data_IF_055441062495
#
_entry.id   IF_055441062495
#
_cell.length_a   1.000
_cell.length_b   1.000
_cell.length_c   1.000
_cell.angle_alpha   90.00
_cell.angle_beta   90.00
_cell.angle_gamma   90.00
#
_symmetry.space_group_name_H-M   'P 1'
#
loop_
_entity.id
_entity.type
_entity.pdbx_description
1 polymer ?
#
# COMPACT_ATOMS: atom_id res chain seq x y z
N UNK A 1 28.67 -28.20 36.67
CA UNK A 1 27.96 -27.08 36.25
C UNK A 1 27.90 -26.35 35.52
N UNK A 2 29.72 -26.38 35.27
CA UNK A 2 30.27 -25.28 33.88
C UNK A 2 30.07 -25.32 32.54
N UNK A 3 29.12 -26.52 32.33
CA UNK A 3 29.09 -26.96 30.91
C UNK A 3 27.50 -26.17 30.20
N UNK A 4 26.50 -25.62 31.44
CA UNK A 4 25.32 -25.17 30.95
C UNK A 4 25.32 -23.73 30.37
N UNK A 5 26.48 -22.98 31.08
CA UNK A 5 26.66 -21.68 30.77
C UNK A 5 26.71 -21.10 29.62
N UNK A 6 27.47 -21.77 28.63
CA UNK A 6 27.35 -21.30 27.23
C UNK A 6 26.33 -21.71 26.37
N UNK A 7 25.28 -22.68 26.79
CA UNK A 7 24.21 -22.88 26.21
C UNK A 7 23.25 -21.66 26.48
N UNK A 8 23.16 -21.32 27.41
CA UNK A 8 21.82 -20.29 28.20
C UNK A 8 22.61 -18.89 27.42
N UNK A 9 23.63 -18.90 27.25
CA UNK A 9 24.66 -17.60 26.65
C UNK A 9 24.14 -17.32 25.18
N UNK A 10 24.35 -18.46 24.75
CA UNK A 10 23.83 -18.82 22.87
C UNK A 10 22.56 -18.63 22.62
N UNK A 11 21.30 -19.47 23.85
CA UNK A 11 20.03 -18.41 23.61
C UNK A 11 19.83 -17.62 23.81
N UNK A 12 20.79 -16.59 24.71
CA UNK A 12 20.24 -15.11 24.88
C UNK A 12 20.51 -14.33 23.66
N UNK A 13 21.56 -15.17 23.31
CA UNK A 13 22.09 -13.80 21.80
C UNK A 13 21.16 -13.92 20.82
N UNK A 14 20.62 -15.55 20.35
CA UNK A 14 19.59 -15.82 19.45
C UNK A 14 18.21 -15.02 19.94
N UNK A 15 18.05 -15.32 21.30
CA UNK A 15 16.66 -13.85 21.22
C UNK A 15 17.19 -12.57 21.29
N UNK A 16 18.32 -11.83 21.61
CA UNK A 16 18.14 -10.70 20.99
C UNK A 16 18.66 -10.50 19.45
N UNK A 17 19.33 -11.53 18.82
CA UNK A 17 19.60 -11.14 17.67
C UNK A 17 17.60 -11.25 16.85
N UNK A 18 17.35 -12.29 16.97
CA UNK A 18 15.58 -12.32 16.87
C UNK A 18 14.63 -11.07 16.85
N UNK A 19 15.23 -10.05 18.22
CA UNK A 19 14.36 -9.10 18.79
C UNK A 19 14.89 -7.96 18.31
N UNK A 20 15.96 -7.65 17.83
CA UNK A 20 16.63 -6.98 16.81
C UNK A 20 16.49 -6.81 15.27
N UNK A 21 16.27 -7.99 14.96
CA UNK A 21 15.85 -8.63 13.57
C UNK A 21 14.35 -7.92 13.23
N UNK A 22 13.42 -8.15 14.20
CA UNK A 22 11.97 -7.68 14.44
C UNK A 22 11.55 -6.55 14.34
N UNK A 23 12.65 -5.72 15.03
CA UNK A 23 12.45 -4.10 15.38
C UNK A 23 12.89 -3.46 14.03
N UNK A 24 13.69 -3.92 12.88
CA UNK A 24 13.95 -2.78 12.32
C UNK A 24 12.57 -2.68 11.11
N UNK A 25 11.58 -3.50 10.97
CA UNK A 25 10.73 -3.59 9.96
C UNK A 25 9.64 -2.20 10.12
N UNK A 26 9.71 -1.87 11.45
CA UNK A 26 8.06 -1.40 11.69
C UNK A 26 8.36 0.27 10.97
N UNK A 27 9.52 0.87 10.04
CA UNK A 27 9.65 1.93 8.88
C UNK A 27 9.54 1.58 7.72
N UNK A 28 9.74 0.34 6.96
CA UNK A 28 8.97 -0.11 6.64
C UNK A 28 7.73 -0.67 6.20
N UNK A 29 7.03 -0.70 6.87
CA UNK A 29 5.82 -1.06 7.26
C UNK A 29 4.87 0.23 7.41
N UNK A 30 5.54 0.90 7.64
CA UNK A 30 4.13 2.25 6.95
C UNK A 30 4.18 2.45 6.33
N UNK A 31 5.41 2.58 5.31
CA UNK A 31 5.44 2.91 3.70
C UNK A 31 4.79 2.11 3.30
N UNK A 32 4.92 0.78 3.39
CA UNK A 32 4.15 -0.17 3.01
C UNK A 32 2.45 -0.20 2.69
N UNK A 33 2.11 0.29 4.54
CA UNK A 33 0.66 -0.05 4.31
C UNK A 33 0.14 1.35 3.73
N UNK A 34 0.69 2.53 3.79
CA UNK A 34 0.09 3.70 2.35
C UNK A 34 0.47 3.49 1.61
N UNK A 35 1.30 2.78 0.82
CA UNK A 35 1.21 2.51 -0.67
C UNK A 35 0.37 1.32 -0.73
N UNK A 36 -0.03 -0.08 0.29
CA UNK A 36 -1.27 -0.71 -0.44
C UNK A 36 -2.60 -0.09 -0.02
N UNK A 37 -2.70 0.94 1.21
CA UNK A 37 -4.20 1.75 0.88
C UNK A 37 -4.40 2.67 0.01
N UNK A 38 -2.98 3.02 -0.32
CA UNK A 38 -3.19 3.74 -1.91
C UNK A 38 -3.88 3.29 -3.37
N UNK A 39 -3.12 1.79 -3.25
CA UNK A 39 -3.42 1.29 -4.14
C UNK A 39 -5.19 0.50 -4.25
N UNK A 40 -5.35 0.00 -3.01
CA UNK A 40 -6.71 -0.41 -2.78
C UNK A 40 -7.80 0.64 -2.78
N UNK A 41 -7.71 2.29 -3.00
CA UNK A 41 -8.24 3.47 -3.15
C UNK A 41 -8.35 3.71 -4.55
N UNK A 42 -7.34 2.86 -5.86
CA UNK A 42 -7.45 3.59 -6.80
C UNK A 42 -8.74 3.11 -7.91
N UNK A 43 -9.12 2.50 -7.49
CA UNK A 43 -10.94 1.57 -8.48
C UNK A 43 -11.63 2.62 -7.78
N UNK A 44 -11.90 3.23 -6.79
CA UNK A 44 -12.76 3.95 -6.61
C UNK A 44 -12.65 5.61 -6.91
N UNK A 45 -10.86 5.86 -7.40
CA UNK A 45 -10.98 7.07 -7.69
C UNK A 45 -10.77 7.26 -8.89
N UNK A 46 -11.04 5.97 -9.79
CA UNK A 46 -11.25 6.22 -11.07
C UNK A 46 -13.26 5.91 -11.70
N UNK A 47 -13.69 5.21 -10.55
CA UNK A 47 -15.09 5.37 -10.85
C UNK A 47 -15.68 6.60 -10.46
N UNK A 48 -14.96 7.25 -9.07
CA UNK A 48 -15.60 8.86 -9.12
C UNK A 48 -14.57 9.83 -10.44
N UNK A 49 -14.05 9.60 -10.85
CA UNK A 49 -13.35 10.54 -12.07
C UNK A 49 -14.41 9.89 -13.11
N UNK A 50 -14.83 8.78 -13.65
CA UNK A 50 -15.58 8.78 -14.62
C UNK A 50 -17.10 8.92 -14.17
N UNK A 51 -17.63 8.94 -13.22
CA UNK A 51 -19.04 9.70 -12.94
C UNK A 51 -18.95 10.89 -13.00
N UNK A 52 -18.07 11.72 -12.78
CA UNK A 52 -17.81 13.54 -12.87
C UNK A 52 -17.55 13.98 -14.39
N UNK A 53 -16.52 13.08 -14.84
CA UNK A 53 -16.44 13.51 -16.57
C UNK A 53 -17.59 13.06 -17.37
N UNK A 54 -18.40 12.11 -16.85
CA UNK A 54 -19.68 11.60 -17.57
C UNK A 54 -21.07 12.66 -17.44
N UNK A 55 -20.77 14.02 -16.19
CA UNK A 55 -21.50 14.98 -15.69
C UNK A 55 -21.20 16.30 -16.77
N UNK A 56 -19.92 16.25 -17.53
CA UNK A 56 -19.40 17.03 -18.01
C UNK A 56 -18.49 18.28 -17.52
N UNK A 57 -17.76 17.84 -16.16
CA UNK A 57 -17.36 18.41 -15.73
C UNK A 57 -15.58 18.68 -15.91
N UNK A 58 -15.01 19.34 -16.17
CA UNK A 58 -13.32 19.87 -16.22
C UNK A 58 -12.64 19.07 -15.20
N UNK A 59 -11.41 18.22 -16.23
CA UNK A 59 -10.84 17.11 -15.24
C UNK A 59 -10.16 18.05 -13.60
N UNK A 60 -9.93 18.84 -13.74
CA UNK A 60 -9.35 19.51 -12.43
C UNK A 60 -10.92 19.64 -11.13
N UNK A 61 -11.83 20.33 -12.04
CA UNK A 61 -13.05 20.03 -11.28
C UNK A 61 -13.66 18.71 -10.87
N UNK A 62 -13.38 17.60 -11.28
CA UNK A 62 -13.36 16.21 -11.23
C UNK A 62 -12.42 15.95 -10.24
N UNK A 63 -11.45 15.94 -10.09
CA UNK A 63 -10.16 15.42 -9.24
C UNK A 63 -10.60 16.78 -8.13
N UNK A 64 -10.70 17.56 -8.27
CA UNK A 64 -11.01 18.55 -6.70
C UNK A 64 -12.67 18.07 -6.23
N UNK A 65 -13.88 17.47 -6.96
CA UNK A 65 -14.92 17.19 -6.55
C UNK A 65 -14.42 15.69 -5.95
N UNK A 66 -13.62 14.63 -6.54
CA UNK A 66 -13.27 13.57 -5.72
C UNK A 66 -12.62 13.75 -4.26
N UNK A 67 -11.76 14.24 -3.92
CA UNK A 67 -10.98 14.71 -3.01
C UNK A 67 -11.82 15.32 -1.94
N UNK A 68 -12.97 16.36 -2.32
CA UNK A 68 -14.06 17.02 -1.63
C UNK A 68 -14.67 16.07 -0.83
N UNK A 69 -15.32 14.98 -1.52
CA UNK A 69 -16.02 13.82 -1.38
C UNK A 69 -15.73 13.06 -0.24
N UNK A 70 -14.52 12.69 -0.66
CA UNK A 70 -13.31 11.78 0.44
C UNK A 70 -13.35 12.41 1.85
N UNK A 71 -12.88 13.95 1.98
CA UNK A 71 -13.07 14.46 2.87
C UNK A 71 -14.69 14.74 3.58
N UNK A 72 -15.09 14.79 3.18
CA UNK A 72 -16.67 14.59 3.86
C UNK A 72 -16.74 13.50 4.51
N UNK A 73 -16.84 12.39 4.34
CA UNK A 73 -16.61 10.77 4.57
C UNK A 73 -15.58 10.55 5.78
N UNK A 74 -14.45 11.14 5.54
CA UNK A 74 -13.58 11.59 6.82
C UNK A 74 -13.86 11.99 7.44
N UNK A 75 -14.71 12.99 7.49
CA UNK A 75 -14.71 14.15 8.80
C UNK A 75 -16.21 13.62 9.35
N UNK A 76 -17.09 12.95 8.73
CA UNK A 76 -18.14 11.94 9.18
C UNK A 76 -17.78 11.08 9.80
N UNK A 77 -16.55 10.77 10.61
CA UNK A 77 -15.60 9.69 11.02
C UNK A 77 -15.60 7.96 10.33
N UNK A 78 -15.62 7.86 9.00
CA UNK A 78 -16.28 6.91 7.92
C UNK A 78 -14.71 6.59 7.57
N UNK A 79 -13.91 6.91 7.25
CA UNK A 79 -12.47 6.80 6.76
C UNK A 79 -11.24 7.84 7.11
N UNK A 80 -9.97 6.87 7.23
CA UNK A 80 -8.71 7.37 8.02
C UNK A 80 -8.09 8.18 6.61
N UNK A 81 -7.37 9.01 7.29
CA UNK A 81 -6.77 9.56 6.25
C UNK A 81 -6.08 9.40 5.38
N UNK A 82 -5.85 9.34 3.57
CA UNK A 82 -5.17 8.50 2.69
C UNK A 82 -4.23 9.64 1.85
N UNK A 83 -3.19 9.42 2.58
CA UNK A 83 -1.92 10.06 1.43
C UNK A 83 -2.21 10.65 0.52
N UNK A 84 -3.18 9.53 -0.73
CA UNK A 84 -3.30 9.81 -2.26
C UNK A 84 -4.63 11.06 -2.65
N UNK A 85 -5.71 10.73 -1.41
CA UNK A 85 -6.06 12.22 -1.81
C UNK A 85 -5.87 13.06 -1.40
N UNK A 86 -4.68 13.79 -0.26
CA UNK A 86 -4.29 14.63 0.05
C UNK A 86 -3.02 15.22 -0.95
N UNK A 87 -2.44 14.37 -1.59
CA UNK A 87 -1.34 14.45 -3.09
C UNK A 87 -2.58 15.22 -4.27
N UNK A 88 -4.15 14.47 -4.44
CA UNK A 88 -4.71 14.83 -5.17
C UNK A 88 -4.62 16.34 -5.18
N UNK A 89 -5.60 16.70 -4.18
CA UNK A 89 -5.95 17.96 -3.25
C UNK A 89 -4.77 19.10 -3.44
N UNK A 90 -3.93 18.94 -3.17
CA UNK A 90 -2.31 19.84 -3.24
C UNK A 90 -2.36 19.85 -4.84
N UNK A 91 -2.16 18.91 -5.66
CA UNK A 91 -2.37 18.93 -7.39
C UNK A 91 -3.33 20.13 -7.72
N UNK A 92 -4.64 19.69 -7.26
CA UNK A 92 -5.35 20.91 -7.38
C UNK A 92 -5.57 21.99 -6.82
N UNK A 93 -4.63 22.34 -5.96
CA UNK A 93 -4.51 24.03 -5.18
C UNK A 93 -3.01 24.50 -5.81
N UNK A 94 -2.44 23.63 -6.62
CA UNK A 94 -1.10 23.81 -7.25
C UNK A 94 -1.57 24.09 -8.70
N UNK A 95 -2.49 24.07 -9.03
CA UNK A 95 -3.11 24.34 -10.43
C UNK A 95 -3.78 25.61 -10.35
N UNK A 96 -4.71 25.97 -9.18
CA UNK A 96 -5.73 27.02 -8.72
C UNK A 96 -4.45 28.68 -8.45
N UNK A 97 -3.26 27.85 -8.15
CA UNK A 97 -2.29 28.93 -8.14
C UNK A 97 -1.18 29.22 -9.25
N UNK A 98 -1.54 28.95 -10.53
CA UNK A 98 -1.08 28.77 -11.91
C UNK A 98 0.06 28.20 -12.20
N UNK A 99 0.14 27.34 -11.50
CA UNK A 99 1.21 25.82 -11.73
C UNK A 99 0.79 25.07 -12.83
N UNK A 100 1.02 25.20 -14.00
CA UNK A 100 0.97 24.40 -15.18
C UNK A 100 -0.01 22.82 -15.16
N UNK A 101 -0.75 22.65 -15.60
CA UNK A 101 -1.54 21.28 -15.25
C UNK A 101 -0.67 20.39 -15.35
N UNK A 102 -0.06 20.18 -16.93
CA UNK A 102 1.23 19.27 -17.49
C UNK A 102 1.94 19.22 -16.46
N UNK A 103 2.69 19.82 -15.72
CA UNK A 103 3.35 20.02 -14.67
C UNK A 103 2.85 19.41 -13.12
N UNK A 104 1.64 19.40 -12.98
CA UNK A 104 0.81 19.41 -11.56
C UNK A 104 0.76 17.56 -11.72
N UNK A 105 0.09 16.98 -12.53
CA UNK A 105 -0.07 15.92 -12.33
C UNK A 105 0.50 15.21 -12.94
N UNK A 106 2.35 15.49 -13.73
CA UNK A 106 3.14 14.37 -13.65
C UNK A 106 4.33 14.62 -12.37
N UNK A 107 4.06 15.67 -11.73
CA UNK A 107 4.83 15.01 -10.30
C UNK A 107 3.33 14.75 -9.08
N UNK A 108 2.26 14.89 -9.17
CA UNK A 108 1.36 13.75 -8.22
C UNK A 108 1.95 12.49 -8.57
N UNK A 109 1.70 11.74 -9.72
CA UNK A 109 1.77 10.32 -9.92
C UNK A 109 3.26 10.03 -9.80
N UNK A 110 4.59 10.82 -10.00
CA UNK A 110 5.76 10.77 -9.29
C UNK A 110 5.76 10.48 -7.96
N UNK A 111 5.42 11.21 -7.34
CA UNK A 111 4.77 11.76 -5.56
C UNK A 111 4.38 10.48 -5.03
N UNK A 112 3.23 9.94 -5.76
CA UNK A 112 2.74 8.93 -5.09
C UNK A 112 3.46 7.42 -4.98
N UNK A 113 4.10 7.34 -6.81
CA UNK A 113 4.86 6.18 -6.82
C UNK A 113 3.98 4.90 -6.96
N UNK A 114 3.60 4.89 -7.37
CA UNK A 114 2.53 3.69 -7.70
C UNK A 114 2.02 3.95 -9.17
N UNK A 115 2.59 2.69 -9.84
CA UNK A 115 2.39 2.37 -11.26
C UNK A 115 1.23 3.01 -11.77
N UNK A 116 -0.03 2.35 -11.24
CA UNK A 116 -1.65 3.07 -11.53
C UNK A 116 -1.44 4.31 -11.57
N UNK A 117 -1.51 5.39 -10.55
CA UNK A 117 -1.51 6.16 -10.24
C UNK A 117 -0.17 6.90 -11.31
N UNK A 118 0.99 6.48 -12.38
CA UNK A 118 1.65 7.13 -12.78
C UNK A 118 1.11 7.03 -14.42
N UNK A 119 0.21 5.68 -14.25
CA UNK A 119 -0.21 5.69 -15.54
C UNK A 119 -1.37 6.97 -15.48
N UNK A 120 -2.58 6.90 -14.52
CA UNK A 120 -3.57 8.18 -14.05
C UNK A 120 -3.02 9.26 -14.67
N UNK A 121 -1.64 9.95 -14.34
CA UNK A 121 -1.30 11.10 -14.42
C UNK A 121 -0.59 11.33 -15.94
N UNK A 122 -0.43 10.07 -16.68
CA UNK A 122 -0.08 10.67 -17.53
C UNK A 122 -1.49 10.63 -18.91
N UNK A 123 -2.38 10.20 -18.64
CA UNK A 123 -4.00 9.89 -18.92
C UNK A 123 -4.60 11.46 -18.78
N UNK A 124 -4.39 11.99 -17.92
CA UNK A 124 -4.52 13.48 -17.24
C UNK A 124 -3.62 15.07 -17.75
N UNK A 125 -2.59 14.65 -17.93
CA UNK A 125 -1.46 15.47 -18.95
C UNK A 125 -2.19 14.71 -20.66
N UNK A 126 -2.12 13.68 -20.96
CA UNK A 126 -2.99 13.83 -22.62
C UNK A 126 -4.70 14.80 -22.71
N UNK A 127 -4.95 14.28 -21.42
CA UNK A 127 -6.44 14.86 -21.20
C UNK A 127 -6.12 16.43 -22.07
N UNK A 128 -5.45 16.73 -21.47
CA UNK A 128 -5.03 18.51 -21.37
C UNK A 128 -5.45 18.94 -23.49
N UNK A 129 -4.21 18.05 -23.92
CA UNK A 129 -4.37 18.16 -25.32
C UNK A 129 -5.12 17.32 -26.42
N UNK A 130 -5.94 16.35 -25.67
CA UNK A 130 -7.26 15.27 -26.77
C UNK A 130 -8.58 15.58 -25.88
N UNK A 131 -8.30 16.72 -24.87
CA UNK A 131 -10.00 16.93 -24.38
C UNK A 131 -10.62 15.81 -23.33
N UNK A 132 -11.54 16.27 -22.81
CA UNK A 132 -11.82 15.30 -21.35
C UNK A 132 -12.79 13.85 -21.88
N UNK A 133 -13.35 13.96 -23.24
CA UNK A 133 -14.32 12.80 -23.69
C UNK A 133 -13.15 11.08 -24.04
N UNK A 134 -11.85 11.73 -24.23
CA UNK A 134 -11.06 10.86 -24.50
C UNK A 134 -10.21 10.43 -23.83
N UNK A 135 -9.88 11.11 -22.23
CA UNK A 135 -9.83 10.37 -20.70
C UNK A 135 -11.20 9.92 -20.13
N UNK A 136 -12.61 10.20 -20.70
CA UNK A 136 -13.45 9.69 -20.14
C UNK A 136 -13.49 7.74 -20.67
N UNK A 137 -13.34 8.26 -21.87
CA UNK A 137 -12.89 6.37 -22.72
C UNK A 137 -11.90 5.26 -22.21
N UNK A 138 -10.59 6.37 -22.21
CA UNK A 138 -9.59 5.71 -21.01
C UNK A 138 -9.37 5.08 -19.97
N UNK A 139 -10.20 6.06 -19.19
CA UNK A 139 -10.74 5.99 -17.97
C UNK A 139 -11.45 4.32 -17.32
N UNK A 140 -12.42 4.46 -18.25
CA UNK A 140 -13.44 3.25 -18.58
C UNK A 140 -12.36 2.10 -19.13
N UNK A 141 -11.70 1.95 -19.64
CA UNK A 141 -11.16 0.71 -20.15
C UNK A 141 -10.03 0.52 -18.91
N UNK A 142 -9.60 1.28 -18.44
CA UNK A 142 -8.75 1.15 -17.03
C UNK A 142 -9.35 0.84 -15.45
N UNK A 143 -10.92 1.29 -15.16
CA UNK A 143 -11.97 0.85 -14.85
C UNK A 143 -11.66 -1.00 -14.61
N UNK A 144 -11.76 -1.44 -15.60
CA UNK A 144 -12.26 -2.98 -15.65
C UNK A 144 -10.74 -3.56 -15.42
N UNK A 145 -9.68 -3.31 -15.66
CA UNK A 145 -8.12 -3.19 -15.02
C UNK A 145 -8.09 -3.13 -13.44
N UNK A 146 -8.48 -2.29 -13.04
CA UNK A 146 -8.17 -1.39 -11.76
C UNK A 146 -8.63 -2.71 -10.61
N UNK A 147 -10.22 -3.00 -11.27
CA UNK A 147 -10.94 -3.91 -10.21
C UNK A 147 -10.49 -5.05 -10.30
N UNK A 148 -9.89 -5.64 -11.67
CA UNK A 148 -9.32 -7.16 -11.53
C UNK A 148 -8.01 -6.95 -10.40
N UNK A 149 -7.07 -5.66 -10.63
CA UNK A 149 -6.23 -5.85 -9.81
C UNK A 149 -6.15 -5.92 -8.20
N UNK A 150 -7.21 -4.93 -7.83
CA UNK A 150 -8.05 -5.13 -6.66
C UNK A 150 -8.21 -7.00 -5.59
N UNK A 151 -9.24 -7.11 -6.76
CA UNK A 151 -9.40 -8.81 -6.34
C UNK A 151 -8.47 -9.85 -6.08
N UNK A 152 -7.36 -9.40 -7.18
CA UNK A 152 -6.16 -10.22 -7.19
C UNK A 152 -5.40 -10.19 -5.81
N UNK A 153 -4.81 -8.71 -5.62
CA UNK A 153 -4.29 -7.96 -4.55
C UNK A 153 -4.89 -8.37 -3.32
N UNK A 154 -6.63 -8.71 -2.69
CA UNK A 154 -6.89 -8.63 -2.09
C UNK A 154 -6.78 -10.43 -1.66
N UNK A 155 -7.01 -11.57 -2.84
CA UNK A 155 -6.23 -12.83 -2.78
C UNK A 155 -4.72 -13.30 -2.24
N UNK A 156 -4.14 -12.35 -2.76
CA UNK A 156 -2.84 -12.34 -2.20
C UNK A 156 -2.44 -12.08 -0.78
N UNK A 157 -2.95 -11.12 -0.61
CA UNK A 157 -3.35 -10.88 1.25
C UNK A 157 -3.92 -11.81 2.00
N UNK A 158 -4.93 -12.70 1.11
CA UNK A 158 -5.19 -14.06 2.12
C UNK A 158 -4.34 -15.17 2.26
N UNK A 159 -3.77 -15.02 0.88
CA UNK A 159 -2.25 -16.38 1.45
C UNK A 159 -1.35 -16.08 2.35
N UNK A 160 -0.73 -15.15 1.74
CA UNK A 160 0.15 -14.40 3.16
C UNK A 160 -0.18 -14.08 4.25
N UNK A 161 -1.59 -14.52 4.91
CA UNK A 161 -1.69 -14.38 6.00
C UNK A 161 -1.69 -15.88 6.35
N UNK A 162 -2.08 -16.90 5.71
CA UNK A 162 -1.47 -18.20 5.90
C UNK A 162 -0.46 -19.02 5.69
N UNK A 163 0.56 -17.93 5.06
CA UNK A 163 2.05 -18.14 5.06
C UNK A 163 2.62 -17.89 6.78
N UNK A 164 2.32 -16.62 6.96
CA UNK A 164 2.45 -16.21 8.64
C UNK A 164 2.39 -17.02 9.57
N UNK A 165 0.99 -17.93 9.10
CA UNK A 165 0.83 -18.56 10.67
C UNK A 165 1.47 -19.49 10.80
N UNK A 166 3.03 -20.32 9.35
CA UNK A 166 3.35 -20.85 9.49
C UNK A 166 4.75 -21.26 10.24
N UNK A 167 5.66 -19.58 10.12
CA UNK A 167 6.45 -19.21 10.70
C UNK A 167 6.27 -19.76 12.21
N UNK A 168 5.99 -19.09 13.11
CA UNK A 168 5.53 -19.91 14.73
C UNK A 168 5.60 -21.56 14.71
N UNK A 169 4.85 -21.49 13.94
CA UNK A 169 5.13 -23.35 13.96
C UNK A 169 6.03 -23.80 13.37
N UNK A 170 6.77 -23.66 12.87
CA UNK A 170 8.03 -23.71 12.53
C UNK A 170 9.31 -23.47 13.73
N UNK A 171 9.05 -22.43 14.34
CA UNK A 171 9.93 -22.51 15.31
C UNK A 171 9.46 -23.26 16.61
N UNK A 172 8.43 -23.17 16.70
CA UNK A 172 7.93 -23.94 17.96
C UNK A 172 8.43 -25.91 17.93
N UNK A 173 8.65 -26.17 16.39
CA UNK A 173 8.85 -27.62 16.27
C UNK A 173 10.19 -27.62 16.28
N UNK A 174 11.35 -26.76 15.74
CA UNK A 174 12.69 -26.80 16.10
C UNK A 174 12.85 -26.77 17.49
N UNK A 175 12.28 -25.76 18.51
CA UNK A 175 12.22 -26.13 20.11
C UNK A 175 11.82 -27.00 20.78
N UNK A 176 11.14 -27.76 20.13
CA UNK A 176 10.52 -29.12 20.79
C UNK A 176 11.94 -30.22 20.55
N UNK A 177 11.93 -29.95 18.96
CA UNK A 177 13.28 -30.84 18.87
C UNK A 177 14.81 -31.07 19.15
N UNK A 178 14.82 -29.68 19.54
CA UNK A 178 15.96 -29.63 20.73
C UNK A 178 16.25 -30.16 21.98
N UNK A 179 15.01 -29.59 21.95
CA UNK A 179 14.45 -29.88 24.03
C UNK A 179 14.38 -32.05 23.54
N UNK A 180 14.11 -32.35 23.08
CA UNK A 180 14.36 -34.00 22.96
C UNK A 180 15.57 -34.62 22.46
N UNK A 181 16.33 -33.88 21.66
CA UNK A 181 17.82 -34.06 21.56
C UNK A 181 18.57 -34.09 22.70
N UNK A 182 18.11 -32.83 23.31
CA UNK A 182 19.17 -32.66 24.70
C UNK A 182 19.36 -33.75 25.48
N UNK A 183 17.98 -34.44 26.09
CA UNK A 183 18.42 -35.97 27.04
C UNK A 183 19.33 -36.66 26.53
N UNK A 184 18.64 -37.09 25.15
CA UNK A 184 19.11 -38.01 24.64
C UNK A 184 20.64 -37.87 24.34
N UNK A 185 21.29 -36.85 23.64
CA UNK A 185 22.69 -36.92 23.72
C UNK A 185 23.55 -37.02 25.17
N UNK A 186 22.93 -36.42 26.32
CA UNK A 186 23.60 -36.82 27.59
C UNK A 186 23.75 -37.69 28.14
N UNK A 187 22.56 -38.85 28.06
CA UNK A 187 22.30 -40.42 28.51
C UNK A 187 23.53 -41.04 27.65
N UNK A 188 24.06 -40.38 26.05
CA UNK A 188 24.68 -41.09 25.23
C UNK A 188 26.70 -40.95 26.11
N UNK A 189 26.44 -39.95 26.67
CA UNK A 189 28.00 -39.29 27.44
C UNK A 189 27.75 -40.18 28.82
#
# INVERSE_FOLDING_TARGET
>A
NESQIPAILFLGIAVIIFFWYHENEKYKEQRIQTLEQSMAEYPQIIEHLILFLGTGMSVVAALEAVATEYEKEQRRGNKKEIFVYEQIKKTCRQISFGVPQTKAFGEMGKKIGLSSYQKLSVLLVQSITRGSTDLFLRLKEEEEGAFFEKKEHAKRKGEQASTKLLAPMMVMLVVILVLLMFPALSTFS
#
